data_IF_622631046832
#
_entry.id   IF_622631046832
#
_cell.length_a   1.000
_cell.length_b   1.000
_cell.length_c   1.000
_cell.angle_alpha   90.00
_cell.angle_beta   90.00
_cell.angle_gamma   90.00
#
_symmetry.space_group_name_H-M   'P 1'
#
loop_
_entity.id
_entity.type
_entity.pdbx_description
1 polymer ?
#
# COMPACT_ATOMS: atom_id res chain seq x y z
N UNK A 1 -11.50 -5.00 10.36
CA UNK A 1 -11.44 -6.23 10.10
C UNK A 1 -11.43 -7.21 11.05
N UNK A 2 -12.10 -8.18 11.23
CA UNK A 2 -11.97 -9.46 12.15
C UNK A 2 -12.20 -10.66 11.57
N UNK A 3 -11.37 -11.53 12.18
CA UNK A 3 -11.17 -13.02 11.41
C UNK A 3 -12.48 -13.62 11.79
N UNK A 4 -13.22 -13.44 12.93
CA UNK A 4 -14.29 -13.87 13.28
C UNK A 4 -15.88 -13.42 12.28
N UNK A 5 -15.23 -11.94 11.63
CA UNK A 5 -16.67 -11.86 11.02
C UNK A 5 -17.27 -12.47 9.58
N UNK A 6 -18.17 -12.77 9.60
CA UNK A 6 -18.79 -13.92 8.78
C UNK A 6 -18.56 -12.83 6.95
N UNK A 7 -17.79 -12.29 6.68
CA UNK A 7 -17.86 -11.19 5.39
C UNK A 7 -16.84 -12.05 4.63
N UNK A 8 -17.17 -11.63 3.60
CA UNK A 8 -16.24 -12.78 1.95
C UNK A 8 -15.18 -12.42 1.69
N UNK A 9 -14.47 -12.77 1.60
CA UNK A 9 -12.91 -12.43 1.45
C UNK A 9 -12.89 -11.10 0.11
N UNK A 10 -13.56 -10.79 -0.71
CA UNK A 10 -14.04 -9.82 -1.90
C UNK A 10 -14.48 -8.94 -0.98
N UNK A 11 -15.18 -8.91 0.20
CA UNK A 11 -15.67 -7.92 0.25
C UNK A 11 -14.71 -7.15 1.82
N UNK A 12 -13.69 -8.13 2.08
CA UNK A 12 -12.84 -7.62 2.91
C UNK A 12 -11.86 -7.07 2.25
N UNK A 13 -11.28 -7.82 0.66
CA UNK A 13 -10.23 -6.72 0.08
C UNK A 13 -10.87 -5.13 -0.17
N UNK A 14 -12.42 -5.12 -0.29
CA UNK A 14 -12.82 -3.97 -0.69
C UNK A 14 -12.28 -2.82 -0.15
N UNK A 15 -12.94 -3.33 1.40
CA UNK A 15 -12.39 -2.83 2.46
C UNK A 15 -11.33 -1.94 3.11
N UNK A 16 -10.27 -3.08 2.41
CA UNK A 16 -8.96 -2.64 2.84
C UNK A 16 -8.71 -1.68 1.12
N UNK A 17 -8.93 -1.67 0.13
CA UNK A 17 -9.04 -1.15 -0.85
C UNK A 17 -9.36 0.61 -0.86
N UNK A 18 -10.73 0.52 0.25
CA UNK A 18 -11.11 2.01 -0.22
C UNK A 18 -11.06 2.71 0.96
N UNK A 19 -10.92 2.04 2.17
CA UNK A 19 -10.42 2.98 3.44
C UNK A 19 -8.87 2.54 4.45
N UNK A 20 -8.70 1.31 3.99
CA UNK A 20 -7.60 1.41 4.56
C UNK A 20 -5.95 1.56 3.99
N UNK A 21 -6.23 1.23 2.90
CA UNK A 21 -5.27 1.67 2.17
C UNK A 21 -5.29 3.33 1.74
N UNK A 22 -6.14 3.62 1.51
CA UNK A 22 -5.63 5.57 1.75
C UNK A 22 -5.47 5.65 2.76
N UNK A 23 -5.62 5.57 3.72
CA UNK A 23 -5.26 5.96 5.48
C UNK A 23 -3.68 5.75 5.46
N UNK A 24 -3.42 4.64 4.87
CA UNK A 24 -1.84 4.09 5.04
C UNK A 24 -1.11 4.98 3.86
N UNK A 25 -2.08 5.19 3.05
CA UNK A 25 -0.99 6.12 1.47
C UNK A 25 -1.31 7.36 1.40
N UNK A 26 -2.04 8.26 2.31
CA UNK A 26 -2.34 9.64 2.35
C UNK A 26 -1.28 10.85 1.67
N UNK A 27 0.12 10.29 2.49
CA UNK A 27 1.75 11.14 2.36
C UNK A 27 2.24 10.26 1.14
N UNK A 28 1.68 9.30 0.27
CA UNK A 28 2.37 8.78 -0.54
C UNK A 28 3.68 9.62 -0.95
N UNK A 29 4.15 10.75 -1.70
CA UNK A 29 4.68 11.28 -2.61
C UNK A 29 5.85 12.12 -1.10
N UNK A 30 5.65 11.78 0.06
CA UNK A 30 6.73 12.09 1.22
C UNK A 30 7.32 10.73 1.85
N UNK A 31 6.14 9.73 1.72
CA UNK A 31 6.65 8.10 1.67
C UNK A 31 7.50 7.59 0.78
N UNK A 32 8.01 8.30 -0.08
CA UNK A 32 8.98 8.07 -1.46
C UNK A 32 10.63 8.54 -1.01
N UNK A 33 10.60 8.90 0.10
CA UNK A 33 11.82 9.23 1.01
C UNK A 33 11.99 8.51 2.34
N UNK A 34 11.02 8.11 2.52
CA UNK A 34 11.44 7.29 4.52
C UNK A 34 12.61 6.36 4.03
N UNK A 35 12.56 5.80 5.47
CA UNK A 35 13.88 4.53 5.17
C UNK A 35 13.15 3.83 5.71
N UNK A 36 14.02 2.63 5.45
CA UNK A 36 13.41 1.19 5.05
C UNK A 36 12.52 0.64 6.08
N UNK A 37 13.27 1.29 7.48
CA UNK A 37 12.76 0.59 8.49
C UNK A 37 11.02 1.04 8.75
N UNK A 38 10.94 2.19 8.42
CA UNK A 38 9.56 3.34 8.51
C UNK A 38 9.00 2.25 7.79
N UNK A 39 9.03 1.71 6.08
CA UNK A 39 8.51 1.41 5.41
C UNK A 39 7.95 -0.19 5.62
N UNK A 40 9.08 -0.56 5.99
CA UNK A 40 8.72 -2.27 6.89
C UNK A 40 7.72 -2.43 7.97
N UNK A 41 7.11 -1.60 8.61
CA UNK A 41 6.32 -1.09 9.42
C UNK A 41 5.20 -1.24 8.83
N UNK A 42 4.78 -0.47 8.15
CA UNK A 42 3.83 -0.02 6.86
C UNK A 42 3.69 -1.69 6.00
N UNK A 43 4.62 -1.73 5.48
CA UNK A 43 4.48 -3.63 5.38
C UNK A 43 4.05 -4.51 6.14
N UNK A 44 4.34 -4.83 7.20
CA UNK A 44 4.07 -5.52 8.60
C UNK A 44 2.13 -5.15 8.26
N UNK A 45 1.82 -4.16 8.63
CA UNK A 45 0.19 -3.23 8.67
C UNK A 45 -0.85 -3.97 7.85
N UNK A 46 0.26 -3.62 6.16
CA UNK A 46 -0.83 -4.65 4.87
C UNK A 46 -0.32 -6.30 5.33
N UNK A 47 0.71 -6.53 5.56
CA UNK A 47 0.47 -8.29 5.79
C UNK A 47 -0.30 -8.95 6.84
N UNK A 48 -0.51 -7.88 8.02
CA UNK A 48 -1.66 -8.10 8.78
C UNK A 48 -3.07 -8.17 8.21
N UNK A 49 -3.32 -7.20 7.30
CA UNK A 49 -4.74 -6.92 6.37
C UNK A 49 -4.64 -8.06 5.66
N UNK A 50 -3.67 -8.65 4.83
CA UNK A 50 -3.41 -9.50 3.64
C UNK A 50 -4.40 -11.13 4.74
N UNK A 51 -3.55 -11.05 5.68
CA UNK A 51 -3.65 -12.57 6.41
C UNK A 51 -4.97 -12.65 7.28
N UNK A 52 -5.61 -11.49 7.02
CA UNK A 52 -7.63 -11.32 7.70
C UNK A 52 -8.29 -11.38 6.45
N UNK A 53 -7.83 -10.66 5.17
CA UNK A 53 -8.77 -10.79 3.52
C UNK A 53 -8.61 -12.66 3.69
N UNK A 54 -7.44 -13.28 3.69
CA UNK A 54 -7.60 -14.42 2.76
C UNK A 54 -7.70 -15.66 3.44
N UNK A 55 -7.62 -15.25 5.39
CA UNK A 55 -8.09 -16.33 6.06
C UNK A 55 -6.48 -17.25 6.49
N UNK A 56 -5.62 -17.02 5.60
CA UNK A 56 -4.12 -17.76 6.30
C UNK A 56 -3.29 -17.71 7.04
N UNK A 57 -2.49 -18.69 7.38
CA UNK A 57 -1.73 -18.94 8.58
C UNK A 57 -0.47 -17.88 8.69
N UNK A 58 -0.02 -17.30 9.87
CA UNK A 58 1.33 -17.02 9.75
C UNK A 58 2.45 -17.65 9.05
N UNK A 59 2.63 -18.35 8.65
CA UNK A 59 3.56 -19.44 8.06
C UNK A 59 3.31 -19.20 6.26
N UNK A 60 2.38 -18.56 6.35
CA UNK A 60 2.08 -18.69 4.55
C UNK A 60 2.52 -17.36 4.05
N UNK A 61 3.43 -17.62 3.08
CA UNK A 61 4.14 -16.48 2.06
C UNK A 61 3.19 -15.38 1.71
N UNK A 62 3.77 -14.35 1.96
CA UNK A 62 3.61 -13.19 1.88
C UNK A 62 2.86 -13.19 0.27
N UNK A 63 4.16 -13.43 -0.36
CA UNK A 63 4.18 -13.24 -2.03
C UNK A 63 2.88 -13.92 -2.52
N UNK A 64 2.54 -14.92 -2.00
CA UNK A 64 1.46 -15.72 -2.80
C UNK A 64 -0.04 -15.45 -2.19
N UNK A 65 -0.09 -14.53 -1.20
CA UNK A 65 -1.17 -13.92 -0.63
C UNK A 65 -1.35 -12.50 -2.01
N UNK A 66 -0.38 -11.95 -1.86
CA UNK A 66 -0.73 -10.74 -2.91
C UNK A 66 -0.85 -11.07 -4.43
N UNK A 67 -0.28 -12.46 -5.11
CA UNK A 67 -0.43 -13.16 -6.39
C UNK A 67 -2.29 -13.31 -6.22
N UNK A 68 -2.78 -14.01 -5.14
CA UNK A 68 -3.80 -14.46 -4.74
C UNK A 68 -4.95 -13.07 -5.24
N UNK A 69 -4.74 -11.97 -4.72
CA UNK A 69 -5.41 -10.76 -4.53
C UNK A 69 -5.10 -9.90 -5.27
N UNK A 70 -4.13 -9.92 -6.22
CA UNK A 70 -3.88 -8.88 -7.31
C UNK A 70 -3.58 -7.65 -6.40
N UNK A 71 -2.65 -7.84 -5.52
CA UNK A 71 -2.29 -6.52 -4.64
C UNK A 71 -0.71 -6.13 -4.85
N UNK A 72 -0.43 -4.45 -4.84
CA UNK A 72 0.85 -4.38 -5.38
C UNK A 72 1.47 -4.06 -3.40
N UNK A 73 2.84 -4.52 -3.48
CA UNK A 73 3.06 -4.09 -2.22
C UNK A 73 3.15 -2.73 -1.35
N UNK A 74 3.08 -1.73 -0.74
CA UNK A 74 2.85 -0.82 -0.03
C UNK A 74 3.93 -0.40 -0.56
N UNK A 75 5.20 -0.19 -0.48
CA UNK A 75 6.21 -0.12 -1.20
C UNK A 75 5.91 0.52 -2.92
N UNK A 76 5.44 -0.75 -3.60
CA UNK A 76 4.94 -0.58 -5.00
C UNK A 76 4.23 0.23 -5.35
N UNK A 77 3.19 0.55 -4.56
CA UNK A 77 1.40 1.40 -4.44
C UNK A 77 2.45 2.76 -4.05
N UNK A 78 3.16 3.08 -3.25
CA UNK A 78 3.46 4.61 -2.95
C UNK A 78 4.37 4.92 -3.93
N UNK A 79 5.30 4.48 -4.58
CA UNK A 79 6.44 4.32 -5.57
C UNK A 79 5.64 5.41 -6.69
N UNK A 80 4.47 4.31 -7.17
CA UNK A 80 3.56 4.52 -8.46
C UNK A 80 2.61 6.09 -8.17
N UNK A 81 2.30 5.77 -6.71
CA UNK A 81 1.82 7.46 -6.64
C UNK A 81 2.51 8.45 -6.49
N UNK A 82 3.62 8.23 -6.06
CA UNK A 82 4.63 9.73 -6.04
C UNK A 82 5.38 9.61 -6.88
N UNK A 83 5.72 8.75 -8.25
CA UNK A 83 5.82 8.87 -9.69
C UNK A 83 4.66 9.92 -9.80
N UNK A 84 3.53 9.32 -10.07
CA UNK A 84 2.53 10.22 -10.85
C UNK A 84 1.83 11.65 -10.02
N UNK A 85 2.12 11.13 -8.66
CA UNK A 85 2.09 13.20 -8.10
C UNK A 85 3.64 14.07 -8.99
N UNK A 86 4.39 13.33 -8.70
CA UNK A 86 5.67 14.51 -9.22
C UNK A 86 5.65 14.69 -10.84
N UNK A 87 5.36 13.96 -11.60
CA UNK A 87 5.03 13.68 -12.90
C UNK A 87 3.83 14.49 -13.57
N UNK A 88 2.51 14.60 -12.55
CA UNK A 88 1.53 15.63 -13.29
C UNK A 88 1.24 16.72 -12.52
N UNK A 89 1.97 17.02 -11.30
CA UNK A 89 1.82 17.95 -10.46
C UNK A 89 3.03 19.18 -10.20
N UNK A 90 4.22 18.29 -10.12
CA UNK A 90 5.10 19.11 -9.80
C UNK A 90 5.93 19.41 -11.27
N UNK A 91 6.09 18.97 -12.31
CA UNK A 91 6.80 19.30 -13.42
C UNK A 91 6.08 20.54 -13.80
N UNK A 92 5.06 20.86 -13.61
CA UNK A 92 4.13 22.29 -13.99
C UNK A 92 4.71 23.62 -13.47
N UNK A 93 5.17 23.29 -11.88
CA UNK A 93 5.60 24.51 -11.59
C UNK A 93 7.08 25.11 -12.23
N UNK A 94 7.34 26.21 -12.88
CA UNK A 94 8.92 26.22 -13.40
C UNK A 94 9.53 26.16 -12.14
N UNK A 95 9.50 26.58 -11.04
CA UNK A 95 10.57 26.92 -9.81
C UNK A 95 11.22 25.00 -9.61
N UNK A 96 10.59 23.80 -10.12
CA UNK A 96 10.73 22.66 -9.09
C UNK A 96 11.22 21.91 -10.78
N UNK A 97 11.11 22.08 -12.02
CA UNK A 97 11.67 21.49 -12.98
C UNK A 97 13.23 20.94 -12.78
N UNK A 98 13.81 21.49 -12.11
CA UNK A 98 15.36 20.92 -11.22
C UNK A 98 15.46 20.32 -10.73
N UNK A 99 14.38 19.75 -9.63
CA UNK A 99 14.88 19.50 -8.22
C UNK A 99 14.69 17.77 -8.45
N UNK A 100 14.08 16.96 -9.77
CA UNK A 100 14.61 15.87 -10.13
C UNK A 100 15.56 15.04 -9.81
N UNK A 101 16.39 14.06 -8.66
CA UNK A 101 17.27 13.78 -8.13
C UNK A 101 17.02 12.41 -9.06
#
# INVERSE_FOLDING_TARGET
MNKKSGLDMTNKLTIYKTILRPIVTYAAPVWCGISDTQMTRLEKFQNKCLRLITGQNRYARIADMLAETGLETVREHVDRLSKRFYLTRFQHSLLTRNLLF
#
